data_IF_466237866878
#
_entry.id   IF_466237866878
#
_cell.length_a   1.000
_cell.length_b   1.000
_cell.length_c   1.000
_cell.angle_alpha   90.00
_cell.angle_beta   90.00
_cell.angle_gamma   90.00
#
_symmetry.space_group_name_H-M   'P 1'
#
loop_
_entity.id
_entity.type
_entity.pdbx_description
1 polymer ?
#
# COMPACT_ATOMS: atom_id res chain seq x y z
N UNK A 1 41.20 -68.11 42.29
CA UNK A 1 40.88 -67.33 41.14
C UNK A 1 39.99 -67.22 40.25
N UNK A 2 38.80 -66.12 40.10
CA UNK A 2 37.76 -66.32 39.92
C UNK A 2 37.92 -65.35 38.03
N UNK A 3 37.56 -66.14 37.03
CA UNK A 3 37.87 -66.01 35.38
C UNK A 3 36.93 -64.94 35.28
N UNK A 4 37.60 -63.40 34.81
CA UNK A 4 37.02 -62.14 34.25
C UNK A 4 36.57 -62.60 33.13
N UNK A 5 34.93 -62.85 32.49
CA UNK A 5 34.51 -63.05 30.98
C UNK A 5 35.15 -62.08 30.12
N UNK A 6 35.79 -62.30 29.57
CA UNK A 6 35.99 -61.23 28.34
C UNK A 6 34.70 -60.72 27.09
N UNK A 7 33.94 -61.22 27.76
CA UNK A 7 32.53 -61.10 27.00
C UNK A 7 31.75 -59.61 27.95
N UNK A 8 31.80 -59.58 29.18
CA UNK A 8 31.77 -58.48 29.83
C UNK A 8 32.25 -57.36 29.72
N UNK A 9 33.71 -57.48 29.65
CA UNK A 9 34.84 -56.05 29.51
C UNK A 9 34.41 -55.58 28.14
N UNK A 10 33.52 -56.07 27.04
CA UNK A 10 33.72 -55.74 25.79
C UNK A 10 31.83 -55.05 25.99
N UNK A 11 30.98 -56.04 26.63
CA UNK A 11 29.88 -55.07 26.75
C UNK A 11 29.81 -53.56 27.38
N UNK A 12 30.44 -53.95 28.38
CA UNK A 12 30.96 -52.97 29.10
C UNK A 12 31.57 -51.28 28.33
N UNK A 13 32.84 -52.08 27.72
CA UNK A 13 33.06 -50.70 27.18
C UNK A 13 32.66 -50.31 25.76
N UNK A 14 31.78 -51.23 25.22
CA UNK A 14 30.50 -50.68 24.25
C UNK A 14 29.86 -49.87 25.00
N UNK A 15 29.27 -50.37 25.76
CA UNK A 15 28.14 -49.28 26.71
C UNK A 15 28.58 -47.88 26.63
N UNK A 16 29.59 -47.47 27.42
CA UNK A 16 30.69 -46.20 27.59
C UNK A 16 30.91 -45.82 26.20
N UNK A 17 31.23 -46.25 25.53
CA UNK A 17 31.38 -45.41 24.10
C UNK A 17 29.98 -44.97 23.68
N UNK A 18 28.94 -45.72 23.33
CA UNK A 18 27.98 -45.19 23.04
C UNK A 18 26.80 -44.03 24.07
N UNK A 19 27.70 -43.91 25.65
CA UNK A 19 27.41 -42.89 26.16
C UNK A 19 28.37 -41.65 25.84
N UNK A 20 29.18 -41.96 25.44
CA UNK A 20 29.82 -40.76 25.08
C UNK A 20 29.87 -40.06 23.63
N UNK A 21 29.10 -40.50 22.67
CA UNK A 21 28.38 -40.16 21.50
C UNK A 21 27.29 -39.01 21.83
N UNK A 22 26.73 -39.24 22.86
CA UNK A 22 25.35 -38.70 23.30
C UNK A 22 25.62 -37.17 23.63
N UNK A 23 27.01 -36.92 24.03
CA UNK A 23 27.20 -36.10 24.84
C UNK A 23 27.54 -34.87 23.70
N UNK A 24 27.37 -34.71 22.87
CA UNK A 24 28.17 -33.95 21.59
C UNK A 24 27.04 -33.22 21.46
N UNK A 25 25.99 -32.73 22.02
CA UNK A 25 25.25 -31.31 21.12
C UNK A 25 26.18 -30.19 21.91
N UNK A 26 27.42 -30.04 21.03
CA UNK A 26 27.68 -28.81 21.04
C UNK A 26 26.38 -27.99 20.71
N UNK A 27 26.00 -27.13 21.80
CA UNK A 27 24.98 -25.94 21.88
C UNK A 27 25.85 -25.01 20.94
N UNK A 28 25.67 -24.71 19.72
CA UNK A 28 25.90 -24.01 19.04
C UNK A 28 25.95 -22.54 19.61
N UNK A 29 26.92 -21.45 20.09
CA UNK A 29 27.05 -20.72 20.82
C UNK A 29 26.73 -19.60 19.32
N UNK A 30 25.37 -19.33 18.52
CA UNK A 30 24.88 -18.74 17.74
C UNK A 30 25.95 -17.53 18.14
N UNK A 31 27.26 -17.06 17.13
CA UNK A 31 28.00 -16.19 17.45
C UNK A 31 27.27 -14.26 17.35
N UNK A 32 26.15 -14.37 17.03
CA UNK A 32 25.29 -13.36 17.27
C UNK A 32 24.08 -13.68 18.42
N UNK A 33 24.36 -14.21 19.67
CA UNK A 33 23.58 -14.03 20.39
C UNK A 33 23.97 -13.15 20.96
N UNK A 34 22.67 -12.36 21.25
CA UNK A 34 22.76 -10.83 21.81
C UNK A 34 23.34 -9.73 21.48
N UNK A 35 23.92 -9.39 19.71
CA UNK A 35 23.87 -8.47 18.76
C UNK A 35 22.63 -8.47 18.49
N UNK A 36 21.96 -6.84 18.88
CA UNK A 36 21.01 -6.15 17.98
C UNK A 36 21.62 -6.06 16.94
N UNK A 37 20.19 -6.41 15.90
CA UNK A 37 19.99 -6.25 14.72
C UNK A 37 18.65 -6.28 13.85
N UNK A 38 19.05 -4.64 12.84
CA UNK A 38 17.52 -4.76 12.45
C UNK A 38 17.81 -5.17 10.47
N UNK A 39 17.18 -6.64 10.46
CA UNK A 39 17.57 -7.26 9.28
C UNK A 39 15.90 -7.03 8.41
N UNK A 40 15.35 -6.45 8.34
CA UNK A 40 14.43 -5.74 7.59
C UNK A 40 13.34 -5.36 8.04
N UNK A 41 12.35 -4.84 6.91
CA UNK A 41 11.09 -4.21 7.81
C UNK A 41 10.33 -3.60 6.23
N UNK A 42 9.15 -3.85 6.93
CA UNK A 42 8.15 -3.72 5.47
C UNK A 42 6.43 -3.74 6.28
N UNK A 43 5.72 -3.79 5.31
CA UNK A 43 5.51 -4.04 3.72
C UNK A 43 6.31 -2.81 3.04
N UNK A 44 6.86 -2.89 1.88
CA UNK A 44 7.12 -2.01 1.17
C UNK A 44 5.69 -1.02 0.72
N UNK A 45 6.01 0.07 0.32
CA UNK A 45 4.77 1.11 -0.18
C UNK A 45 3.58 1.14 1.45
N UNK A 46 4.16 0.92 2.63
CA UNK A 46 3.34 1.10 3.66
C UNK A 46 2.83 2.73 3.58
N UNK A 47 1.86 3.07 4.03
CA UNK A 47 1.13 4.34 4.29
C UNK A 47 1.49 4.77 5.82
N UNK A 48 1.24 6.26 6.07
CA UNK A 48 1.14 7.17 7.13
C UNK A 48 -0.01 6.18 7.65
N UNK A 49 -0.38 5.66 8.97
CA UNK A 49 -1.94 5.27 9.42
C UNK A 49 -1.62 3.60 9.70
N UNK A 50 -0.60 3.09 8.60
CA UNK A 50 -0.36 1.76 8.41
C UNK A 50 0.64 1.36 9.97
N UNK A 51 0.13 -0.39 9.28
CA UNK A 51 0.73 -0.54 10.48
C UNK A 51 2.26 -1.18 9.38
N UNK A 52 3.29 -1.11 10.31
CA UNK A 52 5.29 -1.33 9.34
C UNK A 52 5.43 -2.74 10.50
N UNK A 53 5.78 -3.41 9.83
CA UNK A 53 6.75 -4.75 10.82
C UNK A 53 8.47 -4.62 10.55
N UNK A 54 8.89 -4.36 11.68
CA UNK A 54 10.54 -4.47 11.60
C UNK A 54 10.45 -5.73 12.11
N UNK A 55 11.93 -6.24 11.72
CA UNK A 55 12.12 -7.59 11.52
C UNK A 55 13.89 -7.88 11.78
N UNK A 56 14.37 -8.69 12.82
CA UNK A 56 15.70 -8.91 13.16
C UNK A 56 15.84 -9.69 14.53
N UNK A 57 16.87 -9.49 15.01
CA UNK A 57 17.65 -10.30 16.31
C UNK A 57 17.76 -9.46 17.82
N UNK A 58 17.48 -10.01 18.88
CA UNK A 58 17.18 -9.56 20.04
C UNK A 58 16.28 -7.78 19.96
N UNK A 59 15.53 -7.70 19.10
CA UNK A 59 14.49 -6.70 19.17
C UNK A 59 13.67 -6.26 20.45
N UNK A 60 13.95 -7.34 21.05
CA UNK A 60 13.04 -6.93 22.72
C UNK A 60 14.28 -6.26 23.73
N UNK A 61 14.95 -5.59 23.26
CA UNK A 61 16.00 -4.38 23.54
C UNK A 61 15.81 -3.33 23.17
N UNK A 62 15.29 -3.20 21.91
CA UNK A 62 14.63 -1.66 21.28
C UNK A 62 13.72 -0.98 22.11
N UNK A 63 14.07 0.10 22.68
CA UNK A 63 13.17 1.11 23.32
C UNK A 63 12.43 2.35 22.68
N UNK A 64 13.52 2.25 21.54
CA UNK A 64 12.47 3.40 20.62
C UNK A 64 12.83 2.90 19.42
N UNK A 65 11.82 3.55 18.22
CA UNK A 65 12.15 3.57 16.57
C UNK A 65 12.27 4.75 16.16
N UNK A 66 13.09 5.68 15.70
CA UNK A 66 13.37 6.88 15.17
C UNK A 66 13.41 6.79 13.69
N UNK A 67 12.53 7.29 13.13
CA UNK A 67 11.78 7.68 11.48
C UNK A 67 12.32 9.08 11.53
N UNK A 68 13.34 9.55 10.24
CA UNK A 68 13.00 10.53 10.12
C UNK A 68 11.59 11.76 10.05
N UNK A 69 11.72 12.44 11.03
CA UNK A 69 11.10 13.50 11.52
C UNK A 69 9.68 12.59 12.32
N UNK A 70 9.94 11.53 13.14
CA UNK A 70 9.19 10.85 13.82
C UNK A 70 10.11 10.19 15.05
N UNK A 71 9.85 9.97 15.90
CA UNK A 71 10.15 8.98 17.20
C UNK A 71 9.15 8.12 17.79
N UNK A 72 9.31 7.19 17.70
CA UNK A 72 8.53 5.87 18.14
C UNK A 72 8.83 5.40 19.59
N UNK A 73 8.09 5.72 20.61
CA UNK A 73 8.50 5.03 22.16
C UNK A 73 8.32 3.45 22.00
N UNK A 74 8.69 2.68 22.51
CA UNK A 74 8.57 1.49 23.14
C UNK A 74 6.92 1.16 23.72
N UNK A 75 6.30 2.06 24.32
CA UNK A 75 5.06 2.00 24.69
C UNK A 75 4.06 2.20 23.99
N UNK A 76 4.46 2.60 22.54
CA UNK A 76 4.14 3.48 21.58
C UNK A 76 4.12 1.76 20.11
N UNK A 77 4.59 0.85 20.57
CA UNK A 77 5.06 -0.65 19.90
C UNK A 77 3.65 -1.21 20.08
N UNK A 78 2.80 -1.39 18.59
CA UNK A 78 1.46 -2.64 18.61
C UNK A 78 2.03 -3.96 19.31
N UNK A 79 3.31 -3.77 18.95
CA UNK A 79 3.70 -5.61 19.25
C UNK A 79 5.65 -5.52 19.48
N UNK A 80 6.00 -5.95 20.45
CA UNK A 80 7.82 -6.51 20.55
C UNK A 80 7.26 -7.61 20.69
N UNK A 81 8.69 -8.66 19.89
CA UNK A 81 9.29 -9.28 20.44
C UNK A 81 10.64 -9.63 20.35
N UNK A 82 11.61 -10.82 20.47
CA UNK A 82 12.86 -10.95 20.12
C UNK A 82 12.96 -10.78 18.55
N UNK A 83 12.01 -10.99 17.38
CA UNK A 83 12.61 -11.37 16.44
C UNK A 83 11.52 -10.04 15.66
N UNK A 84 10.56 -9.76 15.94
CA UNK A 84 9.63 -8.24 15.50
C UNK A 84 9.41 -7.36 16.39
N UNK A 85 8.82 -5.86 15.69
CA UNK A 85 8.26 -4.75 16.48
C UNK A 85 7.37 -4.43 15.23
N UNK A 86 6.02 -4.31 15.58
CA UNK A 86 5.26 -3.43 15.00
C UNK A 86 4.60 -2.53 15.51
N UNK A 87 4.75 -1.30 14.76
CA UNK A 87 4.07 -0.10 14.82
C UNK A 87 3.35 0.76 13.88
N UNK A 88 2.35 1.79 14.44
CA UNK A 88 1.56 2.56 13.31
C UNK A 88 2.95 3.58 12.45
N UNK A 89 2.91 3.87 11.37
CA UNK A 89 3.62 4.85 11.12
C UNK A 89 3.16 6.01 11.52
N UNK A 90 3.72 7.25 11.77
CA UNK A 90 3.42 8.10 12.01
C UNK A 90 3.42 9.42 11.07
N UNK A 91 1.98 9.79 10.99
CA UNK A 91 2.00 11.54 10.35
C UNK A 91 3.14 11.86 9.57
N UNK A 92 4.25 12.59 10.40
CA UNK A 92 5.19 13.04 10.26
C UNK A 92 6.46 12.32 9.72
N UNK A 93 6.34 11.29 9.75
CA UNK A 93 7.38 10.51 9.23
C UNK A 93 7.77 10.85 7.83
N UNK A 94 9.26 10.67 7.46
CA UNK A 94 9.59 11.04 6.33
C UNK A 94 10.87 9.95 5.75
N UNK A 95 10.68 9.52 4.43
CA UNK A 95 11.52 8.74 3.62
C UNK A 95 12.60 9.22 4.07
N UNK A 96 13.67 7.79 4.63
CA UNK A 96 15.04 7.79 5.10
C UNK A 96 15.68 6.61 6.30
N UNK A 97 16.40 6.42 6.86
CA UNK A 97 16.93 5.56 7.02
C UNK A 97 16.62 5.75 8.76
N UNK A 98 15.95 3.97 9.26
CA UNK A 98 15.96 3.95 10.51
C UNK A 98 16.67 3.39 11.48
N UNK A 99 16.52 4.24 12.38
CA UNK A 99 17.48 3.88 13.88
C UNK A 99 16.98 3.46 15.04
N UNK A 100 17.31 2.00 15.14
CA UNK A 100 16.32 1.65 16.41
C UNK A 100 17.72 2.02 17.89
N UNK A 101 17.08 2.59 18.59
CA UNK A 101 17.60 3.35 20.04
C UNK A 101 17.34 2.14 21.15
N UNK A 102 18.27 1.86 21.88
CA UNK A 102 18.58 0.69 22.59
C UNK A 102 19.45 0.91 23.85
N UNK A 103 19.60 0.90 24.97
CA UNK A 103 20.11 0.95 25.90
C UNK A 103 22.03 0.75 25.98
N UNK A 104 22.23 -0.04 25.12
CA UNK A 104 23.37 0.07 24.26
C UNK A 104 23.95 0.89 23.12
N UNK A 105 23.31 1.40 22.58
CA UNK A 105 23.72 2.38 21.58
C UNK A 105 22.35 2.70 20.64
N UNK A 106 23.17 3.11 18.96
CA UNK A 106 21.79 3.09 18.23
C UNK A 106 22.56 1.85 17.00
N UNK A 107 21.50 1.36 16.48
CA UNK A 107 21.34 1.05 14.97
C UNK A 107 20.70 1.77 13.70
N UNK A 108 21.35 2.27 12.90
CA UNK A 108 21.48 2.52 11.99
C UNK A 108 20.55 1.44 10.55
N UNK A 109 19.45 1.65 9.97
CA UNK A 109 19.67 0.57 9.21
C UNK A 109 20.28 0.72 7.86
N UNK A 110 20.55 -0.68 6.97
CA UNK A 110 21.33 -0.40 5.45
C UNK A 110 20.06 0.06 4.55
N UNK A 111 19.16 -0.09 4.48
CA UNK A 111 17.83 0.49 3.96
C UNK A 111 17.35 2.18 4.48
N UNK A 112 16.51 2.00 3.00
CA UNK A 112 15.98 3.39 4.06
C UNK A 112 14.37 2.97 3.86
N UNK A 113 13.47 3.55 4.62
CA UNK A 113 12.60 3.35 4.08
C UNK A 113 11.69 4.59 3.10
N UNK A 114 10.91 4.33 2.47
CA UNK A 114 10.40 5.24 1.40
C UNK A 114 8.39 5.06 1.08
N UNK A 115 8.56 6.59 1.46
CA UNK A 115 7.14 6.71 1.48
C UNK A 115 6.44 7.68 0.34
N UNK A 116 7.56 7.67 -0.94
CA UNK A 116 7.46 8.04 -2.27
C UNK A 116 7.07 6.50 -3.21
N UNK A 117 6.19 6.36 -3.30
CA UNK A 117 5.89 5.37 -4.10
C UNK A 117 5.39 5.46 -5.58
N UNK A 118 5.69 4.88 -6.89
CA UNK A 118 5.99 5.01 -7.58
C UNK A 118 4.95 4.90 -8.53
N UNK A 119 3.32 5.39 -8.36
CA UNK A 119 2.50 5.33 -8.84
C UNK A 119 2.57 5.04 -10.06
N UNK A 120 1.82 4.26 -11.34
CA UNK A 120 2.62 4.17 -12.62
C UNK A 120 0.41 3.33 -12.37
N UNK A 121 0.11 4.47 -14.26
CA UNK A 121 -1.36 4.18 -14.37
C UNK A 121 -1.08 3.45 -15.85
N UNK A 122 -1.59 2.30 -15.84
CA UNK A 122 -1.25 1.43 -16.91
C UNK A 122 -2.60 0.92 -17.64
N UNK A 123 -3.68 1.22 -17.30
CA UNK A 123 -4.83 1.35 -18.15
C UNK A 123 -6.11 2.08 -17.73
N UNK A 124 -6.86 2.74 -18.53
CA UNK A 124 -8.24 3.45 -18.22
C UNK A 124 -8.94 3.11 -19.71
N UNK A 125 -10.20 2.99 -19.42
CA UNK A 125 -11.15 3.09 -20.48
C UNK A 125 -11.18 4.61 -21.18
N UNK A 126 -11.43 4.35 -22.83
CA UNK A 126 -11.13 5.05 -23.97
C UNK A 126 -12.59 6.49 -23.97
N UNK A 127 -13.59 5.69 -23.45
CA UNK A 127 -14.65 6.43 -23.52
C UNK A 127 -15.63 5.95 -21.96
N UNK A 128 -16.17 6.79 -21.20
CA UNK A 128 -17.13 6.87 -20.35
C UNK A 128 -18.41 8.17 -20.35
N UNK A 129 -19.63 7.25 -19.82
CA UNK A 129 -20.63 8.10 -19.67
C UNK A 129 -20.54 8.77 -18.05
N UNK A 130 -21.40 10.31 -18.20
CA UNK A 130 -21.28 10.93 -16.86
C UNK A 130 -22.22 9.93 -15.90
N UNK A 131 -21.92 9.59 -14.60
CA UNK A 131 -22.23 8.64 -13.83
C UNK A 131 -22.11 7.18 -14.08
N UNK A 132 -21.34 7.07 -14.78
CA UNK A 132 -20.57 5.08 -14.65
C UNK A 132 -19.45 4.87 -13.77
N UNK A 133 -19.53 4.03 -13.55
CA UNK A 133 -18.40 3.75 -12.72
C UNK A 133 -17.17 3.16 -13.81
N UNK A 134 -16.26 3.74 -13.52
CA UNK A 134 -14.76 3.50 -14.43
C UNK A 134 -13.94 2.68 -13.47
N UNK A 135 -13.17 1.89 -14.16
CA UNK A 135 -11.82 1.10 -13.18
C UNK A 135 -10.42 1.53 -14.02
N UNK A 136 -9.06 2.08 -13.49
CA UNK A 136 -8.14 2.23 -13.70
C UNK A 136 -7.14 1.44 -13.03
N UNK A 137 -6.58 0.98 -14.11
CA UNK A 137 -5.86 0.11 -13.47
C UNK A 137 -4.28 0.61 -13.33
N UNK A 138 -3.18 -0.17 -12.90
CA UNK A 138 -1.92 -0.05 -12.16
C UNK A 138 -1.34 -0.32 -11.14
N UNK A 139 0.26 0.13 -10.76
CA UNK A 139 0.51 -0.44 -9.69
C UNK A 139 0.58 0.95 -8.63
N UNK A 140 0.39 0.60 -7.23
CA UNK A 140 0.25 1.37 -6.14
C UNK A 140 -1.30 2.42 -5.92
N UNK A 141 -1.92 1.63 -6.94
CA UNK A 141 -3.61 2.50 -7.13
C UNK A 141 -3.70 2.85 -5.72
N UNK A 142 -4.07 2.15 -5.03
CA UNK A 142 -4.51 2.73 -3.49
C UNK A 142 -3.85 4.09 -2.91
N UNK A 143 -2.64 4.54 -2.95
CA UNK A 143 -2.24 5.25 -3.00
C UNK A 143 -3.34 7.08 -3.30
N UNK A 144 -3.43 6.93 -4.36
CA UNK A 144 -4.35 7.30 -4.98
C UNK A 144 -5.34 8.41 -4.34
N UNK A 145 -4.91 9.90 -3.90
CA UNK A 145 -6.33 10.17 -2.60
C UNK A 145 -7.47 11.28 -3.53
N UNK A 146 -6.59 11.44 -4.70
CA UNK A 146 -8.17 12.26 -5.88
C UNK A 146 -7.49 12.00 -6.99
N UNK A 147 -8.89 12.74 -7.93
CA UNK A 147 -8.59 12.21 -9.09
C UNK A 147 -9.04 13.37 -9.83
N UNK A 148 -8.83 14.77 -10.42
CA UNK A 148 -9.08 15.00 -11.36
C UNK A 148 -9.49 15.19 -12.76
N UNK A 149 -10.49 16.00 -13.01
CA UNK A 149 -10.66 15.63 -14.32
C UNK A 149 -11.06 16.90 -14.99
N UNK A 150 -10.70 17.27 -16.62
CA UNK A 150 -10.17 18.04 -16.84
C UNK A 150 -10.53 19.58 -17.06
N UNK A 151 -12.45 19.40 -16.78
CA UNK A 151 -12.99 20.41 -15.74
C UNK A 151 -12.63 21.13 -14.64
N UNK A 152 -11.86 20.20 -14.26
CA UNK A 152 -11.72 20.38 -12.70
C UNK A 152 -12.69 20.21 -11.36
N UNK A 153 -13.50 18.74 -12.00
CA UNK A 153 -14.13 18.08 -11.65
C UNK A 153 -12.88 17.32 -10.53
N UNK A 154 -13.10 17.48 -9.00
CA UNK A 154 -12.14 16.20 -7.88
C UNK A 154 -12.93 15.29 -7.88
N UNK A 155 -12.84 14.19 -7.84
CA UNK A 155 -13.19 12.87 -7.05
C UNK A 155 -12.25 12.38 -5.76
N UNK A 156 -12.35 12.32 -4.69
CA UNK A 156 -11.49 11.84 -3.54
C UNK A 156 -12.68 10.70 -2.95
N UNK A 157 -14.01 10.52 -3.49
CA UNK A 157 -14.04 9.32 -2.97
C UNK A 157 -14.27 8.11 -4.22
N UNK A 158 -13.65 6.75 -3.81
CA UNK A 158 -13.75 5.87 -4.71
C UNK A 158 -14.04 4.83 -3.89
N UNK A 159 -14.80 4.07 -5.47
CA UNK A 159 -16.00 2.92 -5.07
C UNK A 159 -15.45 1.41 -4.62
N UNK A 160 -13.99 1.56 -5.07
CA UNK A 160 -12.80 0.51 -4.71
C UNK A 160 -11.89 0.94 -4.95
N UNK A 161 -10.39 0.52 -3.78
CA UNK A 161 -9.01 1.38 -3.93
C UNK A 161 -8.29 0.19 -3.70
N UNK A 162 -7.20 -0.42 -3.99
CA UNK A 162 -6.89 -1.82 -4.55
C UNK A 162 -5.21 -1.51 -4.61
N UNK A 163 -4.26 -1.99 -4.00
CA UNK A 163 -2.46 -1.80 -4.91
C UNK A 163 -2.78 -2.37 -6.54
N UNK A 164 -3.57 -2.63 -7.20
CA UNK A 164 -3.18 -2.96 -8.75
C UNK A 164 -4.73 -1.73 -9.68
N UNK A 165 -6.03 -1.67 -8.90
CA UNK A 165 -6.94 -0.87 -9.39
C UNK A 165 -7.75 0.41 -8.47
N UNK A 166 -8.43 1.48 -9.38
CA UNK A 166 -8.76 2.55 -8.34
C UNK A 166 -10.53 2.33 -9.19
N UNK A 167 -11.66 2.52 -8.86
CA UNK A 167 -12.56 2.53 -9.29
C UNK A 167 -13.42 4.07 -8.99
N UNK A 168 -13.70 4.64 -9.51
CA UNK A 168 -14.83 5.84 -9.65
C UNK A 168 -15.88 5.99 -10.19
N UNK A 169 -16.64 7.01 -9.82
CA UNK A 169 -18.01 7.54 -10.80
C UNK A 169 -17.43 8.54 -11.18
N UNK A 170 -17.64 8.48 -12.72
CA UNK A 170 -17.38 9.92 -13.37
C UNK A 170 -18.54 10.42 -13.26
N UNK A 171 -18.38 12.01 -12.63
CA UNK A 171 -18.82 13.15 -12.22
C UNK A 171 -19.90 13.21 -13.34
N UNK A 172 -21.37 14.19 -13.57
CA UNK A 172 -21.79 14.33 -14.59
C UNK A 172 -22.16 15.58 -14.95
N UNK A 173 -21.32 16.51 -14.76
CA UNK A 173 -20.69 17.12 -15.53
C UNK A 173 -19.28 16.97 -16.12
N UNK A 174 -18.50 16.17 -15.99
CA UNK A 174 -17.30 15.95 -16.55
C UNK A 174 -17.46 15.97 -18.20
N UNK A 175 -15.94 16.42 -18.16
CA UNK A 175 -15.44 16.75 -19.98
C UNK A 175 -14.17 15.66 -20.01
N UNK A 176 -13.92 15.29 -21.38
CA UNK A 176 -13.55 14.84 -22.28
C UNK A 176 -11.95 15.78 -21.62
N UNK A 177 -11.03 14.85 -21.61
CA UNK A 177 -9.54 15.12 -21.48
C UNK A 177 -8.93 14.22 -20.82
N UNK A 178 -7.71 14.50 -20.40
CA UNK A 178 -6.94 13.74 -19.48
C UNK A 178 -7.20 14.06 -17.98
N UNK A 179 -7.14 12.65 -17.23
CA UNK A 179 -7.54 12.90 -15.75
C UNK A 179 -5.82 13.33 -14.86
N UNK A 180 -5.79 14.00 -14.08
CA UNK A 180 -4.59 13.97 -13.05
C UNK A 180 -5.02 13.45 -11.91
N UNK A 181 -3.80 12.73 -11.47
CA UNK A 181 -3.97 11.50 -10.34
C UNK A 181 -3.21 11.94 -9.13
N UNK A 182 -3.41 12.07 -8.03
CA UNK A 182 -3.04 13.42 -6.50
C UNK A 182 -2.23 11.80 -5.64
N UNK A 183 -1.49 11.80 -5.27
CA UNK A 183 -1.18 10.63 -4.16
C UNK A 183 -1.40 11.33 -2.72
N UNK A 184 -0.86 10.73 -1.95
CA UNK A 184 -1.52 11.02 -0.40
C UNK A 184 0.45 10.98 0.24
N UNK A 185 0.58 10.81 1.45
CA UNK A 185 1.87 10.62 1.89
C UNK A 185 2.46 12.48 2.26
N UNK A 186 3.74 12.09 2.74
CA UNK A 186 4.46 13.43 2.90
C UNK A 186 5.40 14.23 2.00
N UNK A 187 5.11 13.02 0.42
CA UNK A 187 5.55 13.92 -0.97
C UNK A 187 4.79 13.39 -2.13
N UNK A 188 3.58 13.91 -2.09
CA UNK A 188 2.70 13.90 -2.97
C UNK A 188 3.06 14.06 -4.32
N UNK A 189 3.07 13.10 -4.95
CA UNK A 189 3.04 13.52 -6.44
C UNK A 189 1.84 13.45 -7.35
N UNK A 190 2.27 13.92 -8.42
CA UNK A 190 0.84 14.25 -9.56
C UNK A 190 1.37 13.97 -10.81
N UNK A 191 0.12 13.15 -11.12
CA UNK A 191 0.70 12.28 -12.49
C UNK A 191 -0.40 12.23 -13.20
N UNK A 192 -0.56 12.69 -14.47
CA UNK A 192 -1.17 12.73 -15.62
C UNK A 192 -1.23 11.91 -16.72
N UNK A 193 -2.95 11.14 -16.76
CA UNK A 193 -3.05 10.23 -17.99
C UNK A 193 -1.90 10.23 -19.18
N UNK A 194 -1.51 9.18 -19.43
CA UNK A 194 -0.94 9.42 -21.44
C UNK A 194 -2.25 9.56 -22.19
N UNK A 195 -3.58 8.97 -21.86
CA UNK A 195 -4.38 9.60 -22.99
C UNK A 195 -5.63 10.04 -22.33
N UNK A 196 -6.62 10.44 -23.18
CA UNK A 196 -8.16 11.19 -23.03
C UNK A 196 -8.84 10.54 -22.18
N UNK A 197 -9.47 10.39 -21.61
CA UNK A 197 -11.09 9.99 -21.22
C UNK A 197 -12.18 11.00 -21.85
N UNK A 198 -12.64 9.91 -22.90
CA UNK A 198 -13.36 10.87 -23.46
C UNK A 198 -15.24 10.51 -22.90
N UNK A 199 -15.41 12.07 -22.60
CA UNK A 199 -17.15 11.71 -22.02
C UNK A 199 -17.94 11.80 -23.22
N UNK A 200 -18.64 10.58 -23.01
CA UNK A 200 -20.03 10.44 -24.37
C UNK A 200 -20.74 11.56 -22.83
N UNK A 201 -21.63 13.17 -24.02
CA UNK A 201 -22.18 13.45 -23.66
C UNK A 201 -23.63 13.50 -24.70
N UNK A 202 -24.90 13.83 -24.44
CA UNK A 202 -26.14 13.98 -24.85
C UNK A 202 -25.49 15.20 -25.74
N UNK A 203 -26.54 14.55 -27.07
CA UNK A 203 -26.29 15.46 -28.79
C UNK A 203 -27.73 15.48 -29.27
N UNK A 204 -28.45 17.00 -29.01
CA UNK A 204 -29.31 17.12 -29.95
C UNK A 204 -29.13 17.35 -31.49
N UNK A 205 -30.01 16.19 -31.96
CA UNK A 205 -29.38 17.14 -33.34
C UNK A 205 -30.59 17.63 -34.32
N UNK A 206 -31.98 17.60 -33.60
CA UNK A 206 -33.38 18.27 -34.69
C UNK A 206 -34.24 17.95 -33.34
N UNK A 207 -35.37 19.08 -33.49
CA UNK A 207 -36.30 19.43 -32.52
C UNK A 207 -37.41 19.40 -33.24
N UNK A 208 -38.99 19.23 -33.18
CA UNK A 208 -39.75 19.16 -34.22
C UNK A 208 -41.23 19.35 -33.66
N UNK A 209 -42.30 20.00 -33.21
CA UNK A 209 -42.34 21.46 -34.35
C UNK A 209 -41.54 22.51 -34.56
N UNK A 210 -41.15 22.70 -35.59
CA UNK A 210 -40.34 24.28 -35.35
C UNK A 210 -40.95 25.44 -36.54
N UNK A 211 -41.52 26.46 -36.14
CA UNK A 211 -42.09 26.62 -34.86
C UNK A 211 -43.04 25.96 -34.36
N UNK A 212 -42.90 26.14 -32.75
CA UNK A 212 -44.17 25.53 -31.70
C UNK A 212 -44.60 26.26 -31.23
N UNK A 213 -46.07 25.99 -31.24
CA UNK A 213 -47.10 26.79 -30.37
C UNK A 213 -47.33 26.72 -28.76
N UNK A 214 -47.40 27.80 -28.22
CA UNK A 214 -47.70 27.26 -26.86
C UNK A 214 -48.60 26.06 -26.52
N UNK A 215 -48.40 25.46 -25.64
CA UNK A 215 -49.09 23.95 -25.27
C UNK A 215 -48.87 22.73 -26.06
N UNK A 216 -48.15 22.43 -27.64
CA UNK A 216 -47.69 21.94 -28.41
C UNK A 216 -46.67 20.76 -27.36
N UNK A 217 -46.44 19.80 -27.84
CA UNK A 217 -45.24 18.85 -27.52
C UNK A 217 -44.04 18.90 -27.99
N UNK A 218 -43.10 19.04 -28.08
CA UNK A 218 -41.67 19.26 -28.69
C UNK A 218 -41.30 18.17 -28.42
N UNK A 219 -40.91 17.35 -29.50
CA UNK A 219 -40.13 16.29 -29.62
C UNK A 219 -38.59 16.54 -30.03
N UNK A 220 -37.23 15.95 -29.09
CA UNK A 220 -36.28 16.31 -29.46
C UNK A 220 -35.43 14.84 -29.97
N UNK A 221 -34.56 14.62 -31.29
CA UNK A 221 -34.18 13.31 -31.57
C UNK A 221 -32.55 14.38 -31.27
N UNK A 222 -31.83 12.90 -30.92
CA UNK A 222 -30.82 12.83 -30.87
C UNK A 222 -29.92 11.62 -30.58
N UNK A 223 -28.91 11.63 -29.91
CA UNK A 223 -27.56 10.82 -29.09
C UNK A 223 -27.75 10.81 -27.68
N UNK A 224 -27.71 9.95 -27.10
CA UNK A 224 -27.39 10.08 -25.54
C UNK A 224 -28.51 10.78 -24.94
N UNK A 225 -29.62 11.20 -25.27
CA UNK A 225 -30.05 12.19 -24.68
C UNK A 225 -30.69 11.55 -23.22
N UNK A 226 -30.68 10.32 -22.66
CA UNK A 226 -31.07 9.37 -22.00
C UNK A 226 -29.87 10.31 -20.46
N UNK A 227 -29.11 10.97 -21.04
CA UNK A 227 -28.10 11.90 -20.30
C UNK A 227 -28.49 13.27 -20.10
N UNK A 228 -29.86 14.02 -20.31
CA UNK A 228 -29.76 15.27 -20.30
C UNK A 228 -30.82 14.99 -19.40
N UNK A 229 -29.95 16.20 -18.62
CA UNK A 229 -30.79 16.47 -16.87
C UNK A 229 -31.85 17.60 -17.33
N UNK A 230 -32.03 18.35 -18.36
CA UNK A 230 -33.01 19.68 -18.63
C UNK A 230 -32.76 20.07 -19.51
N UNK A 231 -33.42 20.64 -20.18
CA UNK A 231 -33.87 21.77 -21.09
C UNK A 231 -34.53 23.02 -20.97
N UNK A 232 -33.43 24.05 -21.77
CA UNK A 232 -33.11 25.51 -21.28
C UNK A 232 -33.93 26.00 -22.69
N UNK A 233 -34.57 26.98 -22.32
CA UNK A 233 -35.56 27.83 -23.41
C UNK A 233 -34.81 29.07 -23.02
N UNK A 234 -34.16 29.91 -24.44
CA UNK A 234 -33.20 30.83 -24.06
C UNK A 234 -34.94 31.98 -24.85
N UNK A 235 -35.42 33.15 -24.28
CA UNK A 235 -36.16 33.92 -24.61
C UNK A 235 -35.58 34.69 -24.91
#
# INVERSE_FOLDING_TARGET
MKSFNRSTILASAFFLLVVAMLSSCKKDSDPNAGVIELLSFGPAGVKHGEDIRFIGNNLDKVTAIELVGAVIQQAQFKEQTRESIVLVVPAEAKSGRVKLLTTAGEIMSKSTINFEVPVVITGMPEEARPGEEITITGDYMNWITAVHFADGKVVTEFVDSSLNSLKLIVPQDAKTGTLVFYTGGTDPLIIESETELKVTLPMAVSFSPNPIDRGQDLTITGANLDLTMGILFKG
#
